data_IF_192322538080
#
_entry.id   IF_192322538080
#
_cell.length_a   1.000
_cell.length_b   1.000
_cell.length_c   1.000
_cell.angle_alpha   90.00
_cell.angle_beta   90.00
_cell.angle_gamma   90.00
#
_symmetry.space_group_name_H-M   'P 1'
#
loop_
_entity.id
_entity.type
_entity.pdbx_description
1 polymer ?
#
# COMPACT_ATOMS: atom_id res chain seq x y z
N UNK A 1 29.09 -1.77 -16.46
CA UNK A 1 28.48 -1.21 -15.43
C UNK A 1 28.52 0.24 -14.68
N UNK A 2 27.42 0.91 -14.25
CA UNK A 2 27.37 1.51 -13.62
C UNK A 2 27.99 1.76 -12.00
N UNK A 3 28.91 2.41 -11.60
CA UNK A 3 29.24 2.98 -9.84
C UNK A 3 27.84 3.34 -9.12
N UNK A 4 27.44 2.56 -8.16
CA UNK A 4 26.44 3.47 -7.67
C UNK A 4 26.81 4.26 -5.98
N UNK A 5 26.39 5.38 -5.66
CA UNK A 5 27.29 6.39 -5.13
C UNK A 5 26.84 6.96 -3.63
N UNK A 6 25.60 6.78 -3.40
CA UNK A 6 24.54 7.21 -2.06
C UNK A 6 23.80 5.88 -2.01
N UNK A 7 23.08 6.03 -0.74
CA UNK A 7 22.57 4.95 -0.04
C UNK A 7 20.91 5.22 -0.07
N UNK A 8 20.39 4.71 -1.40
CA UNK A 8 19.27 4.88 -1.98
C UNK A 8 18.46 3.56 -1.53
N UNK A 9 16.91 3.89 -1.86
CA UNK A 9 16.24 2.53 -1.39
C UNK A 9 15.50 2.44 -2.99
N UNK A 10 15.16 1.00 -3.41
CA UNK A 10 14.63 0.34 -3.94
C UNK A 10 12.82 -0.09 -3.84
N UNK A 11 12.15 0.64 -4.71
CA UNK A 11 10.34 -0.27 -4.51
C UNK A 11 10.37 -1.50 -5.37
N UNK A 12 9.88 -2.41 -5.09
CA UNK A 12 9.51 -3.81 -5.50
C UNK A 12 7.96 -3.72 -5.55
N UNK A 13 6.81 -3.37 -6.44
CA UNK A 13 5.72 -3.39 -6.56
C UNK A 13 5.41 -5.14 -7.03
N UNK A 14 4.90 -5.63 -6.11
CA UNK A 14 4.08 -6.70 -6.65
C UNK A 14 3.00 -7.23 -6.45
N UNK A 15 2.54 -7.33 -7.60
CA UNK A 15 0.87 -7.07 -8.23
C UNK A 15 0.70 -8.85 -8.49
N UNK A 16 -0.23 -9.51 -8.36
CA UNK A 16 -0.81 -10.60 -8.19
C UNK A 16 -2.14 -10.54 -9.08
N UNK A 17 -1.56 -10.19 -10.46
CA UNK A 17 -2.89 -9.97 -11.69
C UNK A 17 -3.67 -11.20 -12.04
N UNK A 18 -3.14 -12.49 -11.57
CA UNK A 18 -3.75 -13.83 -11.62
C UNK A 18 -3.93 -15.01 -10.43
N UNK A 19 -4.37 -14.66 -9.47
CA UNK A 19 -5.11 -15.39 -8.41
C UNK A 19 -6.59 -15.04 -9.27
N UNK A 20 -7.39 -16.06 -9.57
CA UNK A 20 -8.79 -16.05 -10.47
C UNK A 20 -10.02 -15.40 -9.19
N UNK A 21 -10.89 -14.99 -10.23
CA UNK A 21 -11.88 -14.33 -9.50
C UNK A 21 -12.60 -14.82 -7.92
N UNK A 22 -12.86 -13.72 -6.96
CA UNK A 22 -13.35 -13.96 -5.83
C UNK A 22 -13.01 -14.81 -4.73
N UNK A 23 -11.73 -14.74 -4.60
CA UNK A 23 -10.82 -14.98 -3.75
C UNK A 23 -11.05 -14.46 -2.03
N UNK A 24 -12.71 -14.59 -1.70
CA UNK A 24 -13.66 -14.51 -0.35
C UNK A 24 -12.34 -14.74 1.04
N UNK A 25 -11.40 -15.50 0.27
CA UNK A 25 -10.53 -15.58 1.91
C UNK A 25 -9.47 -14.56 2.31
N UNK A 26 -8.84 -13.87 1.15
CA UNK A 26 -8.19 -12.70 1.60
C UNK A 26 -8.70 -11.34 2.50
N UNK A 27 -10.10 -11.72 2.64
CA UNK A 27 -10.72 -10.50 3.72
C UNK A 27 -10.21 -11.39 4.68
N UNK A 28 -9.90 -13.13 5.42
CA UNK A 28 -9.47 -13.29 6.39
C UNK A 28 -7.64 -13.00 6.89
N UNK A 29 -7.91 -11.97 7.96
CA UNK A 29 -6.42 -11.45 8.44
C UNK A 29 -5.57 -12.56 8.12
N UNK A 30 -5.39 -13.79 8.23
CA UNK A 30 -4.18 -14.42 7.91
C UNK A 30 -3.80 -14.39 6.76
N UNK A 31 -4.68 -14.54 5.41
CA UNK A 31 -4.40 -14.40 4.10
C UNK A 31 -4.19 -13.27 3.81
N UNK A 32 -4.69 -12.35 4.76
CA UNK A 32 -4.25 -10.79 4.17
C UNK A 32 -2.50 -10.78 4.78
N UNK A 33 -2.53 -11.14 5.94
CA UNK A 33 -1.23 -11.22 6.46
C UNK A 33 -0.39 -12.05 5.69
N UNK A 34 -0.40 -12.99 5.38
CA UNK A 34 0.48 -13.84 4.38
C UNK A 34 1.19 -12.92 3.20
N UNK A 35 0.65 -11.91 2.62
CA UNK A 35 1.47 -10.76 1.49
C UNK A 35 2.74 -10.51 2.66
N UNK A 36 1.99 -9.60 3.52
CA UNK A 36 3.59 -9.04 4.13
C UNK A 36 4.72 -9.99 4.84
N UNK A 37 4.17 -11.36 5.26
CA UNK A 37 4.94 -12.08 5.80
C UNK A 37 6.24 -12.62 4.55
N UNK A 38 5.33 -13.38 3.82
CA UNK A 38 6.25 -13.10 2.54
C UNK A 38 7.24 -12.32 2.01
N UNK A 39 6.86 -11.28 1.92
CA UNK A 39 7.05 -9.74 0.88
C UNK A 39 8.63 -9.76 2.13
N UNK A 40 8.49 -9.64 3.76
CA UNK A 40 9.38 -8.96 4.47
C UNK A 40 10.86 -10.77 4.38
N UNK A 41 9.67 -11.95 4.61
CA UNK A 41 10.75 -12.77 4.26
C UNK A 41 11.66 -12.87 3.10
N UNK A 42 11.06 -12.63 1.90
CA UNK A 42 11.90 -12.55 0.89
C UNK A 42 12.91 -11.51 0.70
N UNK A 43 12.99 -10.43 1.15
CA UNK A 43 13.56 -9.38 1.31
C UNK A 43 14.62 -9.98 2.45
N UNK A 44 14.13 -9.89 3.68
CA UNK A 44 15.31 -10.31 5.04
C UNK A 44 15.83 -11.79 4.92
N UNK A 45 14.98 -12.85 4.25
CA UNK A 45 16.19 -14.03 3.92
C UNK A 45 17.66 -13.71 3.17
N UNK A 46 17.36 -12.84 1.91
CA UNK A 46 18.13 -12.76 1.03
C UNK A 46 18.93 -12.13 1.46
N UNK A 47 18.84 -10.57 2.26
CA UNK A 47 19.55 -9.76 3.23
C UNK A 47 20.31 -10.22 4.37
N UNK A 48 20.22 -11.58 4.56
CA UNK A 48 20.86 -12.14 5.79
C UNK A 48 21.87 -13.02 5.50
N UNK A 49 21.51 -13.65 3.98
CA UNK A 49 22.64 -14.31 3.46
C UNK A 49 24.06 -13.54 2.68
N UNK A 50 23.12 -12.10 2.48
CA UNK A 50 24.16 -11.08 2.11
C UNK A 50 24.64 -10.35 3.44
N UNK A 51 24.41 -11.09 4.43
CA UNK A 51 24.89 -10.39 6.15
C UNK A 51 24.47 -8.76 6.37
N UNK A 52 23.28 -8.73 5.77
CA UNK A 52 23.04 -7.30 6.18
C UNK A 52 21.65 -7.08 6.80
N UNK A 53 21.10 -6.17 7.68
CA UNK A 53 19.18 -5.92 7.92
C UNK A 53 18.97 -4.97 7.16
N UNK A 54 18.19 -4.81 6.15
CA UNK A 54 17.32 -3.52 5.79
C UNK A 54 16.61 -3.07 6.71
N UNK A 55 16.19 -1.58 6.03
CA UNK A 55 15.08 -0.79 6.31
C UNK A 55 14.35 -1.46 5.02
N UNK A 56 12.82 -1.60 5.75
CA UNK A 56 11.69 -2.27 5.07
C UNK A 56 10.64 -1.65 5.35
N UNK A 57 9.88 -1.48 4.40
CA UNK A 57 8.25 -0.89 4.27
C UNK A 57 7.82 -1.48 3.66
N UNK A 58 6.23 -1.90 4.13
CA UNK A 58 5.37 -2.67 3.04
C UNK A 58 3.65 -2.12 3.41
N UNK A 59 2.79 -1.78 2.50
CA UNK A 59 1.66 -1.83 2.60
C UNK A 59 0.75 -2.56 1.33
N UNK A 60 -0.13 -2.85 1.78
CA UNK A 60 -1.17 -3.90 1.23
C UNK A 60 -2.35 -2.88 0.48
N UNK A 61 -2.56 -3.09 -0.94
CA UNK A 61 -3.39 -2.49 -1.70
C UNK A 61 -4.70 -4.00 -2.01
N UNK A 62 -5.51 -3.87 -2.40
CA UNK A 62 -6.54 -4.93 -2.52
C UNK A 62 -7.27 -4.15 -3.45
N UNK A 63 -7.33 -3.02 -4.70
CA UNK A 63 -8.02 -3.04 -5.94
C UNK A 63 -6.96 -2.73 -7.10
N UNK A 64 -7.54 -3.14 -7.80
CA UNK A 64 -6.65 -2.53 -9.28
C UNK A 64 -7.03 -1.44 -9.67
N UNK A 65 -6.48 -0.76 -10.09
CA UNK A 65 -7.08 0.83 -11.05
C UNK A 65 -8.71 1.20 -11.36
N UNK A 66 -9.12 -0.50 -12.24
CA UNK A 66 -10.63 -0.61 -12.38
C UNK A 66 -11.22 -1.29 -11.14
N UNK A 67 -10.93 -1.11 -10.08
CA UNK A 67 -12.27 -1.02 -8.85
C UNK A 67 -12.30 -3.00 -8.46
N UNK A 68 -11.38 -3.92 -9.74
CA UNK A 68 -11.36 -5.52 -9.74
C UNK A 68 -10.56 -5.18 -8.34
N UNK A 69 -10.67 -6.94 -8.08
CA UNK A 69 -10.00 -7.15 -6.74
C UNK A 69 -8.51 -7.56 -7.21
N UNK A 70 -7.62 -6.82 -6.51
CA UNK A 70 -6.54 -7.64 -7.41
C UNK A 70 -5.53 -7.01 -5.86
N UNK A 71 -5.29 -7.99 -4.94
CA UNK A 71 -4.46 -7.89 -3.79
C UNK A 71 -2.59 -7.79 -4.14
N UNK A 72 -2.09 -6.77 -3.81
CA UNK A 72 -0.89 -6.71 -4.14
C UNK A 72 0.32 -5.48 -3.11
N UNK A 73 1.44 -6.12 -2.76
CA UNK A 73 1.91 -5.15 -1.81
C UNK A 73 2.92 -4.57 -2.34
N UNK A 74 2.84 -3.55 -2.10
CA UNK A 74 3.98 -1.98 -2.03
C UNK A 74 5.49 -2.29 -0.92
N UNK A 75 6.24 -2.74 -1.59
CA UNK A 75 7.10 -2.61 -0.91
C UNK A 75 8.71 -1.92 -1.23
N UNK A 76 9.35 -1.31 -0.13
CA UNK A 76 10.53 -0.79 -0.36
C UNK A 76 11.25 -0.90 0.74
N UNK A 77 12.92 -0.80 0.13
CA UNK A 77 14.07 -1.14 0.99
C UNK A 77 14.94 -0.32 0.24
N UNK A 78 16.23 -0.39 1.69
CA UNK A 78 16.98 -0.01 1.70
C UNK A 78 18.12 -0.76 0.21
N UNK A 79 18.77 0.06 -0.05
CA UNK A 79 20.45 -0.74 -0.94
C UNK A 79 21.33 -0.91 -0.29
N UNK A 80 21.15 -2.40 0.61
CA UNK A 80 21.91 -2.94 1.80
C UNK A 80 21.40 -2.20 3.16
N UNK A 81 21.94 -2.42 3.85
CA UNK A 81 21.13 -2.44 5.73
C UNK A 81 22.93 -2.03 6.63
N UNK A 82 22.30 -2.41 7.64
CA UNK A 82 23.13 -2.47 9.02
C UNK A 82 24.16 -3.89 8.70
N UNK A 83 25.37 -3.99 8.65
CA UNK A 83 26.35 -4.93 8.72
C UNK A 83 25.74 -5.94 10.08
N UNK A 84 25.53 -7.75 9.61
CA UNK A 84 25.41 -8.61 10.11
C UNK A 84 26.71 -9.31 10.32
N UNK A 85 27.30 -9.33 11.51
CA UNK A 85 28.07 -10.17 12.25
C UNK A 85 27.66 -11.25 13.26
N UNK A 86 27.48 -12.55 12.90
CA UNK A 86 27.34 -13.87 13.77
C UNK A 86 25.50 -13.37 13.61
N UNK A 87 24.82 -12.98 12.85
CA UNK A 87 23.52 -12.09 13.27
C UNK A 87 23.36 -11.24 13.73
N UNK A 88 24.22 -10.99 14.89
CA UNK A 88 24.37 -9.55 15.29
C UNK A 88 25.13 -8.52 14.82
N UNK A 89 23.28 -6.85 14.93
CA UNK A 89 23.91 -6.20 14.23
C UNK A 89 24.88 -5.34 14.65
N UNK A 90 25.65 -4.67 13.56
CA UNK A 90 27.22 -3.52 13.83
C UNK A 90 27.19 -2.77 13.53
N UNK A 91 27.40 -1.50 14.20
CA UNK A 91 27.58 0.29 13.68
C UNK A 91 28.30 0.20 12.32
N UNK A 92 27.93 -0.21 11.46
CA UNK A 92 28.31 0.04 9.97
C UNK A 92 28.07 -0.54 8.80
N UNK A 93 27.28 0.49 7.99
CA UNK A 93 26.76 0.23 7.04
C UNK A 93 27.33 -0.78 5.48
N UNK A 94 26.57 -1.89 5.07
CA UNK A 94 27.09 -2.67 4.10
C UNK A 94 25.96 -2.34 3.16
N UNK A 95 26.45 -1.78 2.13
CA UNK A 95 25.58 -1.42 0.76
C UNK A 95 25.91 -2.85 -0.03
N UNK A 96 24.63 -3.21 -0.75
CA UNK A 96 24.27 -3.77 -1.68
C UNK A 96 23.97 -3.19 -3.61
N UNK A 97 24.88 -3.63 -4.34
CA UNK A 97 24.69 -2.82 -5.23
C UNK A 97 23.99 -3.44 -6.51
N UNK A 98 23.13 -4.12 -6.06
CA UNK A 98 22.56 -5.45 -7.15
C UNK A 98 21.54 -6.37 -5.98
N UNK A 99 20.20 -5.99 -6.83
CA UNK A 99 18.84 -7.34 -6.33
C UNK A 99 18.72 -8.21 -7.32
N UNK A 100 18.89 -9.99 -6.79
CA UNK A 100 18.90 -10.69 -8.28
C UNK A 100 17.30 -10.77 -8.73
N UNK A 101 16.56 -10.12 -9.05
CA UNK A 101 15.15 -9.75 -9.23
C UNK A 101 14.34 -10.89 -9.62
N UNK A 102 15.21 -11.44 -10.60
CA UNK A 102 14.04 -12.96 -11.47
C UNK A 102 14.27 -14.11 -9.86
N UNK A 103 15.27 -13.74 -8.93
CA UNK A 103 15.45 -15.12 -7.97
C UNK A 103 14.43 -14.90 -6.93
N UNK A 104 14.33 -13.38 -6.55
CA UNK A 104 13.33 -12.43 -5.91
C UNK A 104 11.83 -12.79 -6.14
N UNK A 105 12.09 -12.84 -6.89
CA UNK A 105 10.59 -13.21 -7.74
C UNK A 105 9.87 -14.57 -7.65
N UNK A 106 11.07 -15.64 -7.90
CA UNK A 106 10.88 -16.68 -7.36
C UNK A 106 10.69 -17.03 -6.40
N UNK A 107 11.35 -16.58 -5.21
CA UNK A 107 11.11 -16.55 -3.68
C UNK A 107 10.07 -16.00 -3.52
N UNK A 108 9.62 -14.80 -3.75
CA UNK A 108 8.57 -14.44 -3.40
C UNK A 108 7.30 -15.49 -4.09
N UNK A 109 6.72 -15.55 -5.19
CA UNK A 109 6.34 -16.96 -5.25
C UNK A 109 5.95 -17.95 -4.71
N UNK A 110 6.66 -18.67 -4.31
CA UNK A 110 7.06 -19.82 -3.16
C UNK A 110 6.66 -19.53 -2.36
N UNK A 111 7.32 -18.56 -1.00
CA UNK A 111 6.69 -17.50 -0.04
C UNK A 111 5.57 -17.62 0.02
N UNK A 112 4.78 -16.95 -0.50
CA UNK A 112 3.33 -16.41 -0.70
C UNK A 112 2.76 -17.48 -0.81
N UNK A 113 2.70 -18.32 -1.32
CA UNK A 113 2.19 -19.52 -1.60
C UNK A 113 2.12 -20.56 -0.53
N UNK A 114 3.16 -20.54 0.54
CA UNK A 114 3.64 -21.16 1.28
C UNK A 114 2.83 -20.74 2.36
N UNK A 115 3.25 -19.37 2.94
CA UNK A 115 2.36 -18.80 4.11
C UNK A 115 0.96 -18.30 3.78
N UNK A 116 0.22 -18.43 2.61
CA UNK A 116 -1.17 -19.05 2.03
C UNK A 116 -1.86 -20.15 2.95
N UNK A 117 -0.87 -21.25 2.00
CA UNK A 117 -1.47 -22.66 2.14
C UNK A 117 -1.37 -22.74 3.88
N UNK A 118 -0.26 -22.32 4.58
CA UNK A 118 -0.02 -21.94 6.25
C UNK A 118 -1.86 -21.26 6.85
N UNK A 119 -1.97 -20.07 6.48
CA UNK A 119 -2.90 -18.96 6.63
C UNK A 119 -4.27 -20.05 7.06
N UNK A 120 -4.75 -20.75 5.10
CA UNK A 120 -5.56 -21.80 5.20
C UNK A 120 -5.86 -22.69 6.07
N UNK A 121 -4.94 -23.44 6.10
CA UNK A 121 -4.80 -24.88 6.71
C UNK A 121 -5.02 -24.25 8.52
N UNK A 122 -4.58 -23.11 8.98
CA UNK A 122 -4.77 -23.04 10.33
C UNK A 122 -5.76 -22.02 10.40
N UNK A 123 -6.63 -21.56 9.17
CA UNK A 123 -8.14 -21.31 9.21
C UNK A 123 -8.84 -22.18 9.55
N UNK A 124 -9.19 -23.07 8.55
CA UNK A 124 -9.93 -24.18 9.25
C UNK A 124 -9.66 -25.34 9.98
N UNK A 125 -8.25 -25.36 10.37
CA UNK A 125 -8.73 -25.86 11.63
C UNK A 125 -9.57 -25.42 13.08
N UNK A 126 -9.32 -24.21 12.70
CA UNK A 126 -10.27 -23.11 13.81
C UNK A 126 -11.85 -22.45 13.32
N UNK A 127 -12.24 -23.72 12.23
CA UNK A 127 -13.51 -22.80 11.47
C UNK A 127 -13.42 -24.35 10.67
N UNK A 128 -14.57 -25.21 11.38
CA UNK A 128 -14.73 -26.74 10.50
C UNK A 128 -15.88 -26.20 9.70
N UNK A 129 -16.76 -25.39 10.01
CA UNK A 129 -17.92 -24.75 9.18
C UNK A 129 -17.64 -24.38 8.20
N UNK A 130 -16.49 -23.67 7.76
CA UNK A 130 -16.59 -22.71 6.64
C UNK A 130 -17.04 -22.44 5.41
N UNK A 131 -18.30 -23.44 5.62
CA UNK A 131 -18.98 -23.04 4.22
C UNK A 131 -17.99 -23.56 2.74
N UNK A 132 -18.16 -22.74 1.82
CA UNK A 132 -17.45 -23.33 0.14
C UNK A 132 -15.84 -23.75 0.97
N UNK A 133 -15.27 -22.76 1.80
CA UNK A 133 -13.78 -22.91 1.68
C UNK A 133 -13.41 -24.32 2.57
N UNK A 134 -14.98 -25.34 3.10
CA UNK A 134 -14.84 -26.95 3.60
C UNK A 134 -13.42 -27.27 1.97
N UNK A 135 -13.82 -27.30 1.26
CA UNK A 135 -13.06 -28.07 0.10
C UNK A 135 -11.73 -27.80 0.19
N UNK A 136 -11.39 -26.80 0.43
CA UNK A 136 -9.79 -27.32 0.82
C UNK A 136 -8.87 -27.97 1.54
N UNK A 137 -9.62 -28.46 2.69
CA UNK A 137 -9.80 -29.52 3.63
C UNK A 137 -9.49 -30.70 3.56
N UNK A 138 -9.73 -30.71 2.21
CA UNK A 138 -9.39 -32.34 1.56
C UNK A 138 -8.14 -32.43 1.38
N UNK A 139 -7.45 -33.72 1.47
CA UNK A 139 -6.09 -33.81 0.75
C UNK A 139 -5.52 -33.51 -0.11
N UNK A 140 -4.68 -32.85 -0.75
CA UNK A 140 -4.10 -32.50 -1.83
C UNK A 140 -4.78 -31.67 -2.42
N UNK A 141 -6.38 -31.34 -2.25
CA UNK A 141 -6.74 -29.68 -3.05
C UNK A 141 -6.30 -28.67 -2.98
N UNK A 142 -5.77 -28.30 -1.33
CA UNK A 142 -5.03 -27.06 -1.42
C UNK A 142 -3.51 -27.22 -2.13
N UNK A 143 -3.33 -28.41 -2.48
CA UNK A 143 -2.01 -28.59 -3.18
C UNK A 143 -1.72 -28.27 -4.39
N UNK A 144 -3.00 -28.87 -5.15
CA UNK A 144 -3.53 -28.59 -6.47
C UNK A 144 -3.57 -27.29 -7.17
N UNK A 145 -5.15 -26.48 -6.14
CA UNK A 145 -5.20 -25.58 -6.28
C UNK A 145 -4.09 -24.25 -6.47
N UNK A 146 -2.98 -24.20 -6.07
CA UNK A 146 -1.85 -23.55 -5.72
C UNK A 146 -0.50 -24.30 -6.62
N UNK A 147 -0.31 -25.53 -7.17
CA UNK A 147 0.80 -25.92 -8.08
C UNK A 147 0.87 -25.24 -9.32
N UNK A 148 -0.41 -25.05 -9.81
CA UNK A 148 -0.23 -24.33 -11.13
C UNK A 148 0.50 -22.73 -11.36
N UNK A 149 -0.29 -21.54 -10.46
CA UNK A 149 -0.04 -20.90 -9.55
C UNK A 149 1.53 -20.24 -9.47
N UNK A 150 2.27 -21.39 -9.21
CA UNK A 150 4.27 -21.75 -9.00
C UNK A 150 4.79 -21.48 -10.49
N UNK A 151 3.90 -22.22 -11.46
CA UNK A 151 4.00 -22.11 -12.94
C UNK A 151 4.15 -21.06 -13.38
N UNK A 152 2.99 -20.11 -13.57
CA UNK A 152 2.29 -18.97 -13.74
C UNK A 152 3.60 -17.52 -13.38
N UNK A 153 4.07 -16.76 -14.61
CA UNK A 153 4.84 -15.82 -14.39
C UNK A 153 4.19 -14.96 -13.67
N UNK A 154 4.10 -14.08 -12.18
CA UNK A 154 3.56 -13.50 -12.12
C UNK A 154 3.81 -11.84 -12.26
N UNK A 155 3.49 -10.56 -12.21
CA UNK A 155 3.68 -9.29 -13.06
C UNK A 155 4.36 -9.07 -11.31
N UNK A 156 5.43 -8.71 -10.71
CA UNK A 156 6.76 -7.93 -10.33
C UNK A 156 6.92 -7.08 -11.29
N UNK A 157 6.51 -5.97 -10.55
CA UNK A 157 7.42 -4.66 -11.36
C UNK A 157 8.41 -4.34 -10.52
N UNK A 158 9.84 -4.80 -10.87
CA UNK A 158 10.90 -4.02 -9.86
C UNK A 158 11.24 -2.33 -10.32
N UNK A 159 11.17 -1.44 -9.68
CA UNK A 159 11.45 -0.10 -9.75
C UNK A 159 12.59 0.32 -10.02
N UNK A 160 13.33 0.96 -10.91
CA UNK A 160 15.00 1.42 -10.77
C UNK A 160 14.80 2.41 -9.33
N UNK A 161 16.44 2.63 -8.63
CA UNK A 161 16.67 3.28 -7.87
C UNK A 161 16.04 4.27 -8.22
N UNK A 162 15.66 4.85 -6.55
CA UNK A 162 15.07 6.16 -6.65
C UNK A 162 16.03 7.37 -6.25
N UNK A 163 16.41 8.45 -7.19
CA UNK A 163 17.07 9.28 -6.59
C UNK A 163 16.26 10.21 -5.25
N UNK A 164 16.69 10.82 -4.05
CA UNK A 164 16.02 11.02 -2.99
C UNK A 164 15.64 12.03 -2.75
N UNK A 165 16.04 13.56 -4.54
CA UNK A 165 15.07 14.32 -4.39
C UNK A 165 14.18 14.30 -5.58
N UNK A 166 13.76 13.89 -6.02
CA UNK A 166 12.30 12.71 -6.56
C UNK A 166 11.20 11.94 -5.70
N UNK A 167 12.35 11.15 -4.33
CA UNK A 167 11.55 10.30 -3.38
C UNK A 167 10.87 11.23 -2.39
N UNK A 168 10.18 12.09 -2.43
CA UNK A 168 9.15 13.02 -1.76
C UNK A 168 8.55 12.01 -0.84
N UNK A 169 8.53 12.05 0.93
CA UNK A 169 7.26 12.05 1.64
C UNK A 169 5.98 11.47 0.93
N UNK A 170 5.39 12.57 -0.07
CA UNK A 170 4.29 12.28 -1.35
C UNK A 170 4.05 11.11 -1.89
N UNK A 171 5.67 10.70 -1.96
CA UNK A 171 5.41 9.03 -2.69
C UNK A 171 5.31 7.79 -2.02
N UNK A 172 5.76 7.76 -0.42
CA UNK A 172 5.18 6.80 0.63
C UNK A 172 3.84 7.45 0.62
N UNK A 173 3.14 8.49 0.64
CA UNK A 173 1.75 9.07 0.99
C UNK A 173 0.74 8.54 -0.04
N UNK A 174 1.37 8.52 -1.14
CA UNK A 174 0.46 8.28 -1.97
C UNK A 174 0.25 6.35 -2.17
N UNK A 175 0.96 5.45 -1.27
CA UNK A 175 0.76 4.24 -1.11
C UNK A 175 -0.04 4.12 0.35
N UNK A 176 0.64 4.90 1.24
CA UNK A 176 -0.09 4.61 2.52
C UNK A 176 -1.83 4.63 3.31
N UNK A 177 -2.02 5.93 2.02
CA UNK A 177 -3.55 5.95 2.60
C UNK A 177 -3.89 6.65 1.25
N UNK A 178 -4.22 5.62 0.16
CA UNK A 178 -5.04 5.56 -1.28
C UNK A 178 -5.98 5.10 -1.12
N UNK A 179 -7.30 5.61 -0.80
CA UNK A 179 -8.84 5.12 -1.51
C UNK A 179 -8.91 4.22 -2.55
N UNK A 180 -9.77 3.10 -2.98
CA UNK A 180 -9.73 2.61 -4.10
C UNK A 180 -9.96 3.23 -5.28
N UNK A 181 -10.84 3.91 -4.95
CA UNK A 181 -11.34 5.35 -5.86
C UNK A 181 -10.98 6.66 -5.41
N UNK A 182 -10.40 7.29 -6.10
CA UNK A 182 -10.38 8.88 -5.89
C UNK A 182 -11.65 9.89 -6.39
N UNK A 183 -12.12 10.51 -5.74
CA UNK A 183 -13.55 11.29 -5.85
C UNK A 183 -13.02 12.00 -7.39
N UNK A 184 -12.34 12.34 -7.01
CA UNK A 184 -12.32 13.19 -8.93
C UNK A 184 -12.61 12.09 -9.83
N UNK A 185 -12.10 10.86 -9.95
CA UNK A 185 -12.94 10.14 -11.02
C UNK A 185 -14.33 9.67 -10.85
N UNK A 186 -14.57 9.93 -10.09
CA UNK A 186 -16.56 10.24 -10.53
C UNK A 186 -17.07 10.95 -11.30
N UNK A 187 -17.15 10.83 -12.46
CA UNK A 187 -17.65 11.49 -13.45
C UNK A 187 -19.04 12.52 -13.51
N UNK A 188 -20.19 11.23 -12.65
CA UNK A 188 -21.18 11.65 -12.35
C UNK A 188 -21.76 11.02 -11.88
N UNK A 189 -23.49 10.99 -11.55
CA UNK A 189 -24.19 10.04 -11.21
C UNK A 189 -25.19 10.26 -11.31
N UNK A 190 -26.11 9.61 -12.00
CA UNK A 190 -27.72 9.94 -12.79
C UNK A 190 -28.39 8.68 -12.55
N UNK A 191 -29.76 8.53 -13.21
CA UNK A 191 -30.72 7.88 -13.32
C UNK A 191 -30.35 8.07 -14.90
N UNK A 192 -30.64 6.77 -15.48
CA UNK A 192 -30.29 6.29 -16.79
C UNK A 192 -31.59 6.10 -17.69
N UNK A 193 -32.23 6.83 -18.83
CA UNK A 193 -33.87 6.72 -18.74
C UNK A 193 -34.29 5.22 -19.32
N UNK A 194 -32.79 4.51 -20.08
CA UNK A 194 -33.28 3.52 -20.68
C UNK A 194 -32.85 2.31 -19.74
N UNK A 195 -32.43 2.35 -18.34
CA UNK A 195 -32.28 1.38 -17.48
C UNK A 195 -32.63 1.67 -15.91
N UNK A 196 -33.36 1.21 -15.38
CA UNK A 196 -33.68 1.72 -14.06
C UNK A 196 -32.77 1.95 -12.98
N UNK A 197 -33.13 2.55 -12.09
CA UNK A 197 -32.33 2.69 -11.24
C UNK A 197 -31.26 4.01 -11.47
N UNK A 198 -30.09 3.90 -10.01
CA UNK A 198 -29.33 4.83 -10.52
C UNK A 198 -28.09 4.58 -10.98
N UNK A 199 -27.03 5.00 -11.96
CA UNK A 199 -26.21 4.96 -12.58
C UNK A 199 -24.58 5.98 -11.85
N UNK A 200 -23.53 4.94 -12.09
CA UNK A 200 -22.19 5.56 -11.25
C UNK A 200 -21.23 5.76 -12.55
N UNK A 201 -21.02 6.62 -13.31
CA UNK A 201 -19.84 6.61 -14.28
C UNK A 201 -18.38 7.39 -13.53
N UNK A 202 -18.01 6.20 -13.65
CA UNK A 202 -15.95 6.25 -12.82
C UNK A 202 -15.35 6.67 -14.18
N UNK A 203 -14.26 6.76 -14.12
CA UNK A 203 -13.20 6.58 -14.79
C UNK A 203 -11.97 6.08 -14.76
N UNK A 204 -11.59 5.14 -15.49
CA UNK A 204 -10.29 4.30 -15.06
C UNK A 204 -9.14 4.51 -15.96
N UNK A 205 -7.56 4.69 -16.20
CA UNK A 205 -6.99 4.52 -17.04
C UNK A 205 -6.00 3.24 -16.38
N UNK A 206 -5.75 2.48 -17.46
CA UNK A 206 -4.64 1.19 -16.94
C UNK A 206 -2.95 1.93 -18.02
N UNK A 207 -2.15 1.24 -17.61
CA UNK A 207 -0.67 1.61 -18.11
C UNK A 207 -0.59 1.57 -19.45
N UNK A 208 -0.15 2.67 -20.26
CA UNK A 208 -0.39 3.41 -21.54
C UNK A 208 -1.31 2.97 -22.44
N UNK A 209 -2.70 2.87 -21.45
CA UNK A 209 -3.93 3.14 -22.49
C UNK A 209 -4.50 4.73 -22.03
N UNK A 210 -5.72 4.53 -23.01
CA UNK A 210 -6.58 5.55 -22.74
C UNK A 210 -7.52 5.77 -21.44
N UNK A 211 -8.15 6.73 -21.27
CA UNK A 211 -9.00 7.33 -19.98
C UNK A 211 -10.22 5.86 -19.91
N UNK A 212 -10.42 4.65 -19.82
CA UNK A 212 -12.01 4.22 -19.96
C UNK A 212 -12.67 4.78 -18.69
N UNK A 213 -13.89 5.44 -19.44
CA UNK A 213 -15.18 5.64 -18.86
C UNK A 213 -16.31 4.19 -18.30
N UNK A 214 -15.93 4.18 -17.15
CA UNK A 214 -17.25 2.72 -16.90
C UNK A 214 -18.62 2.98 -15.89
N UNK A 215 -19.67 2.63 -17.11
CA UNK A 215 -20.93 3.55 -15.96
C UNK A 215 -21.10 2.05 -15.79
N UNK A 216 -21.86 1.82 -14.22
CA UNK A 216 -22.88 0.49 -13.80
C UNK A 216 -23.50 1.31 -12.47
N UNK A 217 -24.88 0.32 -12.28
CA UNK A 217 -25.67 0.69 -11.31
C UNK A 217 -25.14 1.01 -10.23
N UNK A 218 -25.85 1.38 -9.40
CA UNK A 218 -24.79 2.15 -8.09
C UNK A 218 -24.86 0.72 -7.16
N UNK A 219 -25.38 0.27 -7.16
CA UNK A 219 -25.54 -1.52 -6.07
C UNK A 219 -23.76 -2.35 -6.43
N UNK A 220 -23.83 -2.25 -7.88
CA UNK A 220 -22.45 -2.88 -8.27
C UNK A 220 -21.17 -1.83 -8.64
N UNK A 221 -21.82 -0.70 -8.41
CA UNK A 221 -20.45 0.18 -7.34
C UNK A 221 -20.68 0.27 -6.16
N UNK A 222 -21.10 0.26 -5.43
CA UNK A 222 -21.04 0.04 -3.96
C UNK A 222 -20.26 -1.46 -3.45
N UNK A 223 -20.69 -2.71 -4.07
CA UNK A 223 -19.74 -3.84 -4.74
C UNK A 223 -18.66 -3.90 -5.02
N UNK A 224 -18.19 -2.75 -5.73
CA UNK A 224 -16.80 -2.72 -6.40
C UNK A 224 -16.15 -1.97 -5.27
N UNK A 225 -16.64 -1.39 -4.41
CA UNK A 225 -16.13 -0.67 -3.17
C UNK A 225 -15.64 -1.51 -2.21
N UNK A 226 -16.93 -1.81 -1.54
CA UNK A 226 -17.42 -2.75 0.14
C UNK A 226 -15.78 -4.05 0.04
N UNK A 227 -15.77 -4.52 -1.08
CA UNK A 227 -15.03 -5.83 -1.40
C UNK A 227 -13.34 -5.04 -0.93
N UNK A 228 -13.13 -3.88 -0.76
CA UNK A 228 -11.78 -3.48 -0.26
C UNK A 228 -11.75 -2.64 0.92
N UNK A 229 -12.64 -3.37 1.87
CA UNK A 229 -12.50 -2.39 3.58
C UNK A 229 -11.91 -3.62 3.84
N UNK A 230 -10.96 -3.81 4.24
CA UNK A 230 -9.82 -4.81 5.08
C UNK A 230 -10.35 -4.79 7.04
N UNK A 231 -10.62 -5.65 7.23
CA UNK A 231 -11.00 -5.79 8.42
C UNK A 231 -10.74 -4.70 10.15
N UNK A 232 -11.44 -4.37 10.87
CA UNK A 232 -11.28 -3.67 11.89
C UNK A 232 -9.58 -3.57 12.66
N UNK A 233 -9.25 -2.44 12.84
CA UNK A 233 -7.96 -2.47 13.35
C UNK A 233 -6.78 -3.12 12.33
N UNK A 234 -7.31 -3.54 11.07
CA UNK A 234 -6.14 -3.86 10.13
C UNK A 234 -4.89 -3.37 9.64
N UNK A 235 -3.89 -3.56 10.40
CA UNK A 235 -2.65 -3.10 10.03
C UNK A 235 -1.97 -2.95 8.80
N UNK A 236 -2.34 -1.87 7.46
CA UNK A 236 -2.32 -2.20 6.10
C UNK A 236 -1.26 -1.44 5.53
N UNK A 237 -0.47 -0.95 6.66
CA UNK A 237 1.05 -0.20 6.65
C UNK A 237 1.88 -1.19 7.88
N UNK A 238 2.48 -1.48 7.58
CA UNK A 238 4.11 -2.73 8.33
C UNK A 238 5.03 -2.47 7.92
N UNK A 239 6.22 -2.64 8.76
CA UNK A 239 7.51 -2.12 8.89
C UNK A 239 8.65 -3.04 9.48
N UNK A 240 9.11 -3.48 8.52
CA UNK A 240 10.35 -4.87 8.96
C UNK A 240 12.22 -4.50 8.84
N UNK A 241 12.66 -4.96 9.32
CA UNK A 241 14.04 -4.55 9.71
C UNK A 241 14.31 -4.09 10.29
N UNK A 242 15.30 -3.11 9.91
CA UNK A 242 15.60 -1.59 10.58
C UNK A 242 14.47 -1.02 11.36
N UNK A 243 13.44 -1.23 10.30
CA UNK A 243 12.01 -0.09 10.90
C UNK A 243 11.31 -0.71 11.56
N UNK A 244 11.24 -2.58 12.22
CA UNK A 244 10.62 -3.28 12.97
C UNK A 244 10.57 -1.92 14.50
N UNK A 245 9.02 -2.87 14.53
CA UNK A 245 8.36 -2.18 16.20
C UNK A 245 9.50 -2.21 17.22
N UNK A 246 10.11 -3.73 17.36
CA UNK A 246 10.39 -4.00 18.67
C UNK A 246 11.87 -3.44 18.65
N UNK A 247 12.51 -3.39 17.38
CA UNK A 247 13.99 -2.67 17.46
C UNK A 247 14.08 -1.49 16.79
N UNK A 248 12.88 -0.61 16.31
CA UNK A 248 12.87 0.73 16.03
C UNK A 248 13.84 2.18 16.91
N UNK A 249 13.35 1.50 17.74
CA UNK A 249 14.01 2.84 18.39
C UNK A 249 15.71 2.69 18.97
N UNK A 250 15.94 1.33 18.88
CA UNK A 250 17.67 1.46 19.60
C UNK A 250 18.46 1.17 17.83
N UNK A 251 17.92 0.33 16.98
CA UNK A 251 18.56 1.08 15.41
C UNK A 251 18.43 2.24 14.52
N UNK A 252 17.26 3.28 15.01
CA UNK A 252 17.30 4.24 14.01
C UNK A 252 18.20 5.46 14.63
N UNK A 253 18.66 5.16 16.17
CA UNK A 253 19.39 6.13 16.00
C UNK A 253 21.09 5.88 15.31
N UNK A 254 21.35 4.63 15.16
CA UNK A 254 22.42 4.25 14.54
C UNK A 254 22.34 4.39 13.07
N UNK A 255 21.54 4.00 12.43
CA UNK A 255 20.75 4.02 11.03
C UNK A 255 20.94 5.68 10.63
N UNK A 256 20.27 6.88 11.39
CA UNK A 256 20.60 7.82 11.29
C UNK A 256 21.60 8.82 11.56
N UNK A 257 22.69 8.45 12.49
CA UNK A 257 24.22 8.56 12.62
C UNK A 257 24.94 8.12 11.70
N UNK A 258 24.69 6.66 11.18
CA UNK A 258 25.32 6.17 9.62
C UNK A 258 24.72 6.88 8.69
N UNK A 259 23.97 7.36 8.37
CA UNK A 259 23.32 8.47 7.07
C UNK A 259 24.05 9.84 7.12
N UNK A 260 24.49 10.00 7.76
CA UNK A 260 25.08 11.74 8.31
C UNK A 260 24.19 12.64 7.81
N UNK A 261 22.72 12.33 7.79
CA UNK A 261 21.52 13.22 7.61
C UNK A 261 21.27 13.83 8.76
N UNK A 262 21.86 15.42 8.46
CA UNK A 262 21.54 16.70 8.87
C UNK A 262 20.08 16.71 9.03
N UNK A 263 19.50 16.74 10.44
CA UNK A 263 18.25 17.32 10.72
C UNK A 263 17.86 18.76 9.53
N UNK A 264 17.08 18.29 8.37
CA UNK A 264 16.45 19.35 7.53
C UNK A 264 15.04 19.67 8.61
N UNK A 265 15.05 20.55 9.48
CA UNK A 265 14.19 21.60 9.66
C UNK A 265 12.67 21.69 8.60
N UNK A 266 12.46 20.85 7.90
CA UNK A 266 11.42 20.39 7.46
C UNK A 266 10.25 22.29 7.83
N UNK A 267 10.42 23.61 7.11
CA UNK A 267 9.74 24.19 7.41
C UNK A 267 8.25 24.15 7.28
N UNK A 268 7.42 23.49 7.92
CA UNK A 268 6.11 23.46 7.72
C UNK A 268 5.50 24.74 7.35
N UNK A 269 5.18 24.99 6.04
CA UNK A 269 4.68 25.97 5.45
C UNK A 269 3.41 26.37 6.01
N UNK A 270 2.82 27.69 6.20
CA UNK A 270 1.40 27.74 7.15
C UNK A 270 0.52 27.47 5.51
N UNK A 271 -0.51 26.63 6.20
CA UNK A 271 -1.86 26.92 5.53
C UNK A 271 -2.28 26.84 4.48
N UNK A 272 -2.42 28.26 4.59
CA UNK A 272 -2.86 29.56 3.37
C UNK A 272 -1.39 29.45 2.08
N UNK A 273 -0.46 28.97 2.70
CA UNK A 273 0.90 28.93 1.73
C UNK A 273 0.75 27.53 0.87
N UNK A 274 0.25 26.44 1.65
CA UNK A 274 0.12 25.31 1.47
C UNK A 274 -0.55 25.15 0.41
N UNK A 275 -2.08 25.85 1.01
CA UNK A 275 -3.04 25.70 -0.14
C UNK A 275 -3.33 26.86 -1.71
N UNK A 276 -2.11 27.62 -1.34
CA UNK A 276 -1.81 28.55 -2.88
C UNK A 276 -0.93 27.76 -3.78
N UNK A 277 0.29 27.27 -3.03
CA UNK A 277 0.87 26.32 -3.59
C UNK A 277 0.12 25.19 -4.61
N UNK A 278 -0.87 24.61 -3.65
CA UNK A 278 -2.08 23.09 -4.18
C UNK A 278 -2.53 24.08 -5.30
N UNK A 279 -3.37 25.20 -5.31
CA UNK A 279 -4.79 25.91 -6.04
C UNK A 279 -4.05 26.61 -6.84
N UNK A 280 -2.97 27.06 -6.88
CA UNK A 280 -2.44 27.94 -7.68
C UNK A 280 -3.19 29.74 -7.67
N UNK A 281 -3.84 29.74 -6.45
CA UNK A 281 -4.70 30.74 -5.46
C UNK A 281 -4.62 30.86 -4.00
N UNK A 282 -4.76 32.04 -3.45
CA UNK A 282 -4.59 32.23 -2.25
C UNK A 282 -6.38 31.99 -1.39
N UNK A 283 -6.26 30.82 -1.09
CA UNK A 283 -7.73 30.27 -0.28
C UNK A 283 -8.91 31.30 0.58
N UNK A 284 -7.92 32.81 0.79
CA UNK A 284 -8.35 33.59 1.86
C UNK A 284 -8.80 34.83 0.98
N UNK A 285 -8.80 34.70 -0.68
CA UNK A 285 -9.08 36.05 -1.26
C UNK A 285 -10.53 35.55 -2.34
N UNK A 286 -11.61 36.08 -2.06
CA UNK A 286 -12.81 36.10 -3.05
C UNK A 286 -12.62 35.94 -4.77
N UNK A 287 -13.32 34.68 -4.93
CA UNK A 287 -12.83 33.98 -6.20
C UNK A 287 -13.52 35.17 -7.49
N UNK A 288 -14.55 36.18 -6.72
CA UNK A 288 -14.76 36.94 -7.95
C UNK A 288 -14.93 38.51 -7.73
N UNK A 289 -13.88 38.96 -7.00
CA UNK A 289 -13.21 40.14 -6.20
C UNK A 289 -12.49 40.27 -5.50
N UNK A 290 -11.52 39.56 -5.66
CA UNK A 290 -9.98 39.60 -4.93
C UNK A 290 -9.89 40.15 -3.71
N UNK A 291 -11.14 40.15 -3.17
CA UNK A 291 -10.47 41.09 -1.80
C UNK A 291 -10.72 39.85 -0.85
N UNK A 292 -10.21 40.28 0.39
CA UNK A 292 -9.68 38.99 1.54
C UNK A 292 -10.82 38.56 2.39
N UNK A 293 -11.28 37.60 2.47
CA UNK A 293 -12.52 36.79 3.31
C UNK A 293 -11.98 36.89 4.66
N UNK A 294 -13.14 37.30 5.34
CA UNK A 294 -12.86 37.00 6.83
C UNK A 294 -13.65 35.70 7.31
N UNK A 295 -12.85 35.24 8.45
CA UNK A 295 -13.28 34.15 8.56
C UNK A 295 -15.05 34.45 9.86
N UNK A 296 -15.98 34.36 9.63
CA UNK A 296 -17.53 35.35 10.44
C UNK A 296 -17.65 34.14 11.53
N UNK A 297 -17.84 32.83 11.08
CA UNK A 297 -18.07 31.35 12.15
C UNK A 297 -18.03 30.48 11.58
N UNK A 298 -17.37 29.55 12.64
CA UNK A 298 -17.91 27.93 12.72
C UNK A 298 -18.60 27.04 12.65
N UNK A 299 -19.03 26.61 12.10
CA UNK A 299 -20.15 25.53 12.24
C UNK A 299 -19.65 24.10 12.59
N UNK A 300 -19.46 23.30 13.82
CA UNK A 300 -19.80 22.31 13.80
C UNK A 300 -20.79 21.18 14.26
N UNK A 301 -20.65 19.45 13.35
CA UNK A 301 -21.90 19.11 13.65
C UNK A 301 -21.61 17.61 14.96
N UNK A 302 -22.42 18.28 15.74
CA UNK A 302 -22.45 17.07 16.62
C UNK A 302 -23.09 15.75 16.89
N UNK A 303 -22.99 14.88 16.19
CA UNK A 303 -23.81 13.59 16.64
C UNK A 303 -24.35 13.27 17.24
N UNK A 304 -23.52 13.70 18.53
CA UNK A 304 -24.44 12.94 19.55
C UNK A 304 -25.75 14.27 19.87
N UNK A 305 -25.67 15.62 19.32
CA UNK A 305 -27.09 16.27 19.34
C UNK A 305 -28.09 15.95 18.51
N UNK A 306 -27.32 15.63 17.07
CA UNK A 306 -27.86 15.83 15.61
C UNK A 306 -27.85 16.77 15.04
N UNK A 307 -27.58 17.93 15.51
CA UNK A 307 -27.26 19.34 15.36
C UNK A 307 -26.01 20.17 15.03
N UNK A 308 -26.34 21.54 14.21
CA UNK A 308 -24.76 22.04 13.83
C UNK A 308 -24.41 23.01 15.65
N UNK A 309 -23.26 23.18 16.39
CA UNK A 309 -22.95 23.94 16.81
C UNK A 309 -22.34 25.49 16.49
N UNK A 310 -22.54 26.45 16.72
CA UNK A 310 -21.82 27.54 15.74
C UNK A 310 -20.46 28.18 17.19
N UNK A 311 -19.73 28.60 16.20
CA UNK A 311 -18.88 29.54 17.08
C UNK A 311 -18.11 30.59 16.38
N UNK A 312 -18.29 31.30 16.93
CA UNK A 312 -17.39 33.06 16.29
C UNK A 312 -16.51 33.30 17.12
N UNK A 313 -14.88 32.85 16.08
CA UNK A 313 -14.24 33.41 16.47
C UNK A 313 -14.04 35.21 16.96
N UNK A 314 -12.82 35.36 17.88
CA UNK A 314 -12.62 36.79 18.38
C UNK A 314 -11.83 37.95 17.32
#
# INVERSE_FOLDING_TARGET
>A
MKRISHHHLFIIYVLLYQIPYGCFWIKIDSCSTAFFVAASKTILSYSKERHFLPAIICALHTFGRNLKFNPHIHLLSTTGGLYLKNNQVRKKWKHSAYLPFVMLHKRWRYLLIDELKKSIRNYLKKNPNCGELSVFSHPGVLDSFFSPLLKINWYVHDSEELDYKNFTVSYIGRYTKRPPLGESRILQVSKIVQAEGIWVTFSYQERNQNPVRWSVPVERFMELLIQHILPDNFRQIRYYGILANRVKTSLKEIFLKLLKRKRYSLEVLPWRERQKLYRGSDPLLCPKCGKQMKLVEIATFSQKAKSLTYFQPP
#
